data_IF_861611929023
#
_entry.id   IF_861611929023
#
_cell.length_a   1.000
_cell.length_b   1.000
_cell.length_c   1.000
_cell.angle_alpha   90.00
_cell.angle_beta   90.00
_cell.angle_gamma   90.00
#
_symmetry.space_group_name_H-M   'P 1'
#
loop_
_entity.id
_entity.type
_entity.pdbx_description
1 polymer ?
#
# COMPACT_ATOMS: atom_id res chain seq x y z
N UNK A 1 8.64 -1.86 -9.87
CA UNK A 1 6.65 -1.73 -10.43
C UNK A 1 6.88 -0.97 -9.22
N UNK A 2 5.81 0.21 -9.08
CA UNK A 2 5.01 0.74 -7.92
C UNK A 2 4.26 0.16 -6.56
N UNK A 3 4.43 0.43 -5.27
CA UNK A 3 3.64 0.10 -4.39
C UNK A 3 1.93 -0.05 -5.20
N UNK A 4 1.43 1.12 -5.29
CA UNK A 4 0.24 1.16 -5.44
C UNK A 4 -0.08 0.83 -7.01
N UNK A 5 0.83 0.45 -7.76
CA UNK A 5 0.45 -0.33 -9.17
C UNK A 5 0.25 -1.80 -8.91
N UNK A 6 1.51 -1.85 -8.12
CA UNK A 6 1.10 -3.60 -7.58
C UNK A 6 -0.21 -3.93 -6.70
N UNK A 7 -0.58 -3.08 -5.40
CA UNK A 7 -1.76 -3.30 -4.67
C UNK A 7 -2.77 -2.96 -5.69
N UNK A 8 -2.75 -2.23 -6.76
CA UNK A 8 -4.02 -2.17 -7.93
C UNK A 8 -4.64 -3.16 -9.00
N UNK A 9 -3.45 -3.90 -9.25
CA UNK A 9 -3.35 -4.96 -10.06
C UNK A 9 -3.47 -6.22 -8.88
N UNK A 10 -3.06 -6.36 -8.11
CA UNK A 10 -3.76 -7.60 -7.06
C UNK A 10 -5.05 -7.44 -6.75
N UNK A 11 -5.78 -6.12 -6.99
CA UNK A 11 -7.41 -6.29 -6.17
C UNK A 11 -7.41 -6.18 -7.75
N UNK A 12 -7.26 -6.20 -9.26
CA UNK A 12 -7.83 -6.10 -10.31
C UNK A 12 -7.57 -7.92 -10.18
N UNK A 13 -7.09 -8.38 -10.29
CA UNK A 13 -6.95 -10.04 -10.41
C UNK A 13 -8.21 -10.69 -9.08
N UNK A 14 -8.44 -10.24 -8.48
CA UNK A 14 -9.45 -10.36 -7.47
C UNK A 14 -11.18 -9.97 -7.72
N UNK A 15 -11.21 -8.98 -8.60
CA UNK A 15 -12.50 -8.68 -8.81
C UNK A 15 -12.76 -7.09 -8.14
N UNK A 16 -12.04 -7.34 -7.01
CA UNK A 16 -12.41 -6.30 -5.91
C UNK A 16 -11.98 -4.56 -6.21
N UNK A 17 -12.73 -3.54 -6.00
CA UNK A 17 -12.30 -2.61 -5.45
C UNK A 17 -11.85 -2.17 -4.11
N UNK A 18 -10.76 -0.83 -4.30
CA UNK A 18 -10.54 0.05 -2.92
C UNK A 18 -11.94 -0.07 -2.12
N UNK A 19 -12.95 0.58 -2.49
CA UNK A 19 -13.68 0.37 -1.35
C UNK A 19 -14.34 -0.29 -0.69
N UNK A 20 -14.66 -1.39 -1.70
CA UNK A 20 -14.65 -2.73 -0.91
C UNK A 20 -13.76 -3.08 -0.06
N UNK A 21 -12.42 -3.08 -0.32
CA UNK A 21 -11.56 -3.50 0.42
C UNK A 21 -11.23 -2.36 1.57
N UNK A 22 -11.63 -1.38 1.51
CA UNK A 22 -11.57 -0.76 2.71
C UNK A 22 -12.37 -0.77 3.96
N UNK A 23 -14.19 -1.23 3.21
CA UNK A 23 -15.34 -1.95 4.17
C UNK A 23 -14.56 -2.65 4.67
N UNK A 24 -14.52 -4.19 4.09
CA UNK A 24 -14.29 -5.19 4.27
C UNK A 24 -12.63 -5.46 5.42
N UNK A 25 -11.83 -4.62 5.16
CA UNK A 25 -10.78 -3.86 6.39
C UNK A 25 -11.37 -3.16 7.62
N UNK A 26 -12.22 -2.39 7.19
CA UNK A 26 -12.95 -1.73 8.65
C UNK A 26 -12.49 -0.26 8.77
N UNK A 27 -11.86 0.23 7.11
CA UNK A 27 -10.81 0.92 7.31
C UNK A 27 -11.14 2.40 6.64
N UNK A 28 -11.13 3.67 7.29
CA UNK A 28 -11.86 4.76 6.26
C UNK A 28 -11.49 4.93 4.88
N UNK A 29 -11.87 4.98 3.49
CA UNK A 29 -11.07 4.76 2.46
C UNK A 29 -10.42 5.86 2.01
N UNK A 30 -10.82 7.21 2.28
CA UNK A 30 -10.04 8.02 2.39
C UNK A 30 -8.32 7.64 2.36
N UNK A 31 -8.56 6.67 4.20
CA UNK A 31 -7.12 6.61 4.84
C UNK A 31 -6.24 6.13 4.04
N UNK A 32 -7.05 4.55 3.52
CA UNK A 32 -6.83 3.63 2.65
C UNK A 32 -5.93 3.99 1.36
N UNK A 33 -6.86 5.09 0.78
CA UNK A 33 -6.25 5.45 -0.35
C UNK A 33 -4.98 6.54 -0.22
N UNK A 34 -4.93 7.35 0.97
CA UNK A 34 -3.95 7.74 0.87
C UNK A 34 -2.47 6.75 1.17
N UNK A 35 -2.48 5.64 2.07
CA UNK A 35 -1.76 4.80 2.55
C UNK A 35 -1.45 3.98 0.81
N UNK A 36 -2.20 3.72 0.05
CA UNK A 36 -1.88 2.89 -0.82
C UNK A 36 -1.37 4.26 -2.09
N UNK A 37 -1.74 5.52 -2.20
CA UNK A 37 -0.54 6.00 -3.14
C UNK A 37 0.25 6.63 -2.18
N UNK A 38 0.97 5.99 -1.29
CA UNK A 38 2.18 6.81 -0.06
C UNK A 38 2.03 7.79 -0.18
N UNK A 39 0.93 8.80 0.04
CA UNK A 39 0.65 10.17 0.96
C UNK A 39 0.81 9.84 2.32
N UNK A 40 0.54 8.97 2.85
CA UNK A 40 0.26 8.24 4.48
C UNK A 40 1.17 7.52 5.00
N UNK A 41 2.11 7.43 5.78
CA UNK A 41 2.59 6.40 5.97
C UNK A 41 1.99 5.34 7.12
N UNK A 42 1.42 4.20 7.07
CA UNK A 42 1.19 2.91 7.83
C UNK A 42 1.74 1.96 7.49
N UNK A 43 2.41 1.26 8.12
CA UNK A 43 2.91 0.15 8.10
C UNK A 43 2.03 -1.08 8.44
N UNK A 44 1.12 -0.52 9.69
CA UNK A 44 0.05 -1.35 10.23
C UNK A 44 -1.03 -1.67 9.16
N UNK A 45 -1.74 -0.49 8.22
CA UNK A 45 -2.74 -0.95 7.29
C UNK A 45 -1.95 -1.39 5.99
N UNK A 46 -0.68 -1.51 5.64
CA UNK A 46 -0.02 -2.37 4.85
C UNK A 46 0.03 -3.97 5.17
N UNK A 47 0.32 -4.06 6.21
CA UNK A 47 0.06 -5.58 6.88
C UNK A 47 -1.27 -5.80 6.97
N UNK A 48 -2.15 -5.43 7.49
CA UNK A 48 -3.85 -5.83 7.01
C UNK A 48 -4.00 -5.56 6.06
N UNK A 49 -3.26 -5.19 4.77
CA UNK A 49 -3.96 -5.47 2.90
C UNK A 49 -3.22 -6.54 2.65
N UNK A 50 -1.51 -6.54 3.40
CA UNK A 50 -0.62 -8.08 2.56
C UNK A 50 -1.76 -9.32 2.98
N UNK A 51 -1.76 -9.15 4.78
CA UNK A 51 -2.77 -10.38 5.25
C UNK A 51 -4.27 -10.82 4.41
N UNK A 52 -4.95 -9.90 4.25
CA UNK A 52 -6.36 -9.99 3.28
C UNK A 52 -5.90 -10.25 1.67
N UNK A 53 -4.62 -9.99 1.15
CA UNK A 53 -4.60 -9.94 -0.14
C UNK A 53 -3.56 -11.71 0.20
N UNK A 54 -3.31 -12.14 1.17
CA UNK A 54 -2.56 -13.33 1.34
C UNK A 54 -0.97 -13.20 0.75
N UNK A 55 -0.02 -11.79 0.58
CA UNK A 55 0.42 -11.63 -0.33
C UNK A 55 1.65 -10.55 0.75
N UNK A 56 3.00 -11.58 1.55
CA UNK A 56 3.76 -10.69 1.90
C UNK A 56 4.45 -9.79 1.62
N UNK A 57 4.77 -10.17 -0.31
CA UNK A 57 5.54 -9.05 -0.88
C UNK A 57 5.00 -7.53 -0.44
N UNK A 58 4.05 -7.61 -0.70
CA UNK A 58 3.18 -6.24 -0.69
C UNK A 58 4.19 -5.48 0.63
N UNK A 59 4.54 -5.78 1.80
CA UNK A 59 4.74 -5.18 2.88
C UNK A 59 6.57 -4.95 2.28
N UNK A 60 7.11 -5.97 1.86
CA UNK A 60 9.11 -6.02 1.47
C UNK A 60 8.62 -4.07 0.19
N UNK A 61 7.80 -4.53 -0.83
CA UNK A 61 7.38 -3.63 -1.85
C UNK A 61 7.56 -1.80 -1.05
N UNK A 62 6.10 -2.17 -0.47
CA UNK A 62 6.06 -0.49 0.54
C UNK A 62 7.41 -0.42 1.49
N UNK A 63 8.12 -1.52 1.95
CA UNK A 63 9.70 -0.64 2.62
C UNK A 63 10.28 0.13 1.65
N UNK A 64 10.88 -1.41 0.73
CA UNK A 64 11.90 -1.08 -0.07
C UNK A 64 11.64 0.36 -0.86
N UNK A 65 10.50 0.84 -0.89
CA UNK A 65 10.15 2.65 -1.96
C UNK A 65 10.39 3.36 -0.90
N UNK A 66 9.88 3.31 0.33
CA UNK A 66 9.89 4.20 1.56
C UNK A 66 11.49 4.42 1.52
N UNK A 67 12.32 3.49 1.99
CA UNK A 67 13.90 3.77 1.78
C UNK A 67 14.31 4.07 0.71
N UNK A 68 14.24 3.88 -0.51
CA UNK A 68 14.32 4.20 -1.80
C UNK A 68 13.55 6.12 -1.81
N UNK A 69 12.65 6.10 -1.40
CA UNK A 69 12.35 8.08 -1.07
C UNK A 69 13.03 8.65 -0.20
N UNK A 70 13.73 7.90 1.23
CA UNK A 70 14.45 8.84 2.06
C UNK A 70 15.84 8.76 1.50
N UNK A 71 16.34 7.82 1.02
CA UNK A 71 17.60 7.88 0.19
C UNK A 71 17.90 9.48 -0.65
N UNK A 72 16.77 9.64 -1.59
CA UNK A 72 16.61 10.44 -2.49
C UNK A 72 16.67 11.90 -1.88
N UNK A 73 15.71 12.22 -0.75
CA UNK A 73 15.94 13.23 0.06
C UNK A 73 16.76 13.70 1.04
N UNK A 74 17.85 12.32 1.33
CA UNK A 74 18.72 12.70 1.79
C UNK A 74 19.86 13.04 1.05
N UNK A 75 20.09 12.73 -0.07
CA UNK A 75 21.11 13.16 -1.31
C UNK A 75 20.44 14.68 -1.61
N UNK A 76 19.61 14.98 -1.23
CA UNK A 76 19.33 16.56 -1.84
C UNK A 76 19.89 17.75 -0.82
N UNK A 77 20.69 17.09 0.09
CA UNK A 77 20.89 18.08 1.34
C UNK A 77 23.11 18.13 1.26
#
# INVERSE_FOLDING_TARGET
MRFREYVNEKLKERNLSINRLSSLLKIREGYLRDVIAGRRVSLPIVYKVSEYLNDPYLVYLYVSEKLLNEKRRSKKT
#
